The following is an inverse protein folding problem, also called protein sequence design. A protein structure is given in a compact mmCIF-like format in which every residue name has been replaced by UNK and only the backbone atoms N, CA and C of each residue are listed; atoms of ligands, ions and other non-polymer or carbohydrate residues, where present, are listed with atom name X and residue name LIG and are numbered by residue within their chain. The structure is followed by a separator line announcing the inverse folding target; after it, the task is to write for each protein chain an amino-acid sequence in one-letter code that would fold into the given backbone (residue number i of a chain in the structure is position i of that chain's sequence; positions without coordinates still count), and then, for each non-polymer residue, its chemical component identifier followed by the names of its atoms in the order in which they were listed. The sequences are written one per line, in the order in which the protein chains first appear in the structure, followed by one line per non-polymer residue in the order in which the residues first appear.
data_IF_922731539817
#
_entry.id   IF_922731539817
#
_cell.length_a   1.000
_cell.length_b   1.000
_cell.length_c   1.000
_cell.angle_alpha   90.00
_cell.angle_beta   90.00
_cell.angle_gamma   90.00
#
_symmetry.space_group_name_H-M   'P 1'
#
loop_
_entity.id
_entity.type
_entity.pdbx_description
1 polymer ?
#
# COMPACT_ATOMS: atom_id res chain seq x y z
N UNK A 1 13.83 14.05 4.44
CA UNK A 1 13.33 13.07 5.40
C UNK A 1 11.80 12.65 5.17
N UNK A 2 11.65 11.36 4.53
CA UNK A 2 10.48 10.96 4.32
C UNK A 2 8.99 10.58 5.20
N UNK A 3 8.14 10.74 4.50
CA UNK A 3 6.72 10.46 5.84
C UNK A 3 6.38 8.63 5.64
N UNK A 4 6.42 7.95 6.97
CA UNK A 4 6.10 6.82 6.77
C UNK A 4 4.81 6.25 6.95
N UNK A 5 3.67 7.28 6.53
CA UNK A 5 2.54 7.17 6.55
C UNK A 5 2.14 6.42 5.45
N UNK A 6 1.12 5.12 5.55
CA UNK A 6 0.84 4.24 5.32
C UNK A 6 1.84 3.08 4.56
N UNK A 7 2.82 3.06 4.92
CA UNK A 7 3.90 1.92 4.39
C UNK A 7 3.59 0.73 4.60
N UNK A 8 2.77 0.54 6.18
CA UNK A 8 2.13 -1.03 6.50
C UNK A 8 1.17 -1.48 5.91
N UNK A 9 -0.05 -0.16 5.56
CA UNK A 9 -0.53 -0.66 3.93
C UNK A 9 -0.18 -1.06 3.26
N UNK A 10 1.00 -0.45 2.29
CA UNK A 10 1.72 -0.91 1.25
C UNK A 10 2.14 -1.90 1.25
N UNK A 11 2.83 -2.35 2.41
CA UNK A 11 3.21 -3.41 2.62
C UNK A 11 2.07 -4.88 2.69
N UNK A 12 1.07 -4.58 3.50
CA UNK A 12 0.44 -5.28 3.57
C UNK A 12 -0.41 -5.69 2.34
N UNK A 13 -1.07 -4.84 2.01
CA UNK A 13 -1.82 -4.74 0.41
C UNK A 13 -0.84 -5.67 -0.54
N UNK A 14 0.40 -5.15 -0.94
CA UNK A 14 1.60 -5.89 -1.59
C UNK A 14 1.73 -7.16 -1.48
N UNK A 15 1.65 -7.63 -0.29
CA UNK A 15 1.86 -8.82 0.40
C UNK A 15 0.81 -10.17 0.01
N UNK A 16 -0.21 -9.66 0.50
CA UNK A 16 -1.82 -9.78 0.32
C UNK A 16 -1.74 -10.31 -1.40
N UNK A 17 -1.81 -9.46 -1.88
CA UNK A 17 -2.18 -9.70 -3.61
C UNK A 17 -1.01 -10.68 -4.01
N UNK A 18 0.30 -10.76 -3.39
CA UNK A 18 1.51 -11.69 -4.31
C UNK A 18 0.76 -13.06 -3.60
N UNK A 19 0.85 -13.13 -2.42
CA UNK A 19 -0.03 -14.54 -1.66
C UNK A 19 -1.33 -14.93 -2.35
N UNK A 20 -2.14 -14.34 -2.45
CA UNK A 20 -3.54 -14.45 -3.05
C UNK A 20 -3.09 -15.16 -4.56
N UNK A 21 -2.17 -14.57 -5.23
CA UNK A 21 -1.52 -15.12 -6.66
C UNK A 21 -1.22 -16.47 -6.62
N UNK A 22 -0.54 -16.96 -5.47
CA UNK A 22 0.13 -18.13 -5.23
C UNK A 22 1.71 -18.02 -5.08
N UNK A 23 2.02 -16.55 -4.58
CA UNK A 23 3.49 -16.58 -5.07
C UNK A 23 3.98 -17.43 -3.44
N UNK A 24 5.46 -17.50 -3.44
CA UNK A 24 6.20 -17.85 -2.18
C UNK A 24 5.93 -17.00 -1.17
N UNK A 25 6.21 -17.13 0.03
CA UNK A 25 6.19 -16.11 1.39
C UNK A 25 7.39 -15.09 0.81
N UNK A 26 8.37 -15.56 1.45
CA UNK A 26 9.73 -14.85 1.20
C UNK A 26 10.20 -14.18 0.09
N UNK A 27 10.02 -14.22 -1.51
CA UNK A 27 9.96 -13.26 -2.24
C UNK A 27 9.01 -12.13 -2.07
N UNK A 28 7.39 -12.59 -1.43
CA UNK A 28 6.82 -11.83 -1.67
C UNK A 28 6.75 -10.50 -0.44
N UNK A 29 7.35 -10.91 0.97
CA UNK A 29 8.03 -10.22 2.05
C UNK A 29 8.89 -9.21 1.32
N UNK A 30 9.89 -9.56 0.76
CA UNK A 30 11.00 -8.52 -0.22
C UNK A 30 10.42 -7.93 -1.17
N UNK A 31 9.14 -8.03 -2.10
CA UNK A 31 8.52 -7.19 -2.76
C UNK A 31 7.36 -6.14 -2.24
N UNK A 32 7.15 -6.81 -0.96
CA UNK A 32 6.37 -5.88 0.14
C UNK A 32 7.18 -5.31 0.85
N UNK A 33 8.25 -5.11 1.22
CA UNK A 33 9.43 -4.29 1.81
C UNK A 33 9.96 -3.30 0.81
N UNK A 34 10.13 -3.76 -0.42
CA UNK A 34 10.39 -2.95 -1.68
C UNK A 34 9.45 -1.33 -1.86
N UNK A 35 8.30 -2.09 -2.10
CA UNK A 35 7.35 -0.85 -1.68
C UNK A 35 6.80 -0.28 -1.12
N UNK A 36 6.70 -0.70 0.55
CA UNK A 36 6.61 0.26 1.55
C UNK A 36 7.87 1.45 1.52
N UNK A 37 9.39 0.96 1.34
CA UNK A 37 10.07 1.93 1.14
C UNK A 37 10.06 3.03 0.17
N UNK A 38 9.61 2.61 -0.92
CA UNK A 38 9.27 3.73 -2.05
C UNK A 38 8.23 4.42 -1.56
N UNK A 39 6.99 4.02 -0.84
CA UNK A 39 5.99 4.99 0.08
C UNK A 39 6.90 5.79 0.78
N UNK A 40 7.36 5.80 1.59
CA UNK A 40 8.78 6.80 2.34
C UNK A 40 8.74 7.30 1.68
N UNK A 41 9.63 7.39 0.42
CA UNK A 41 9.85 8.55 -0.61
C UNK A 41 8.93 9.44 -1.23
N UNK A 42 7.54 9.00 -0.94
CA UNK A 42 6.76 9.40 -1.86
C UNK A 42 5.82 9.54 -1.00
N UNK A 43 5.63 11.42 -0.60
CA UNK A 43 4.51 12.01 -0.03
C UNK A 43 3.52 11.07 0.97
N UNK A 44 4.02 10.44 1.43
CA UNK A 44 2.89 9.40 2.36
C UNK A 44 1.49 8.87 1.37
N UNK A 45 0.72 8.20 2.30
CA UNK A 45 -0.28 7.55 1.64
C UNK A 45 -2.18 8.49 1.47
N UNK A 46 -1.53 9.37 0.96
CA UNK A 46 -2.62 10.86 0.70
C UNK A 46 -3.95 9.74 0.10
N UNK A 47 -4.85 9.88 0.97
CA UNK A 47 -5.74 9.22 0.14
C UNK A 47 -6.16 7.47 0.92
N UNK A 48 -5.15 6.74 0.93
CA UNK A 48 -5.01 5.37 1.79
C UNK A 48 -6.11 5.57 3.29
N UNK A 49 -5.63 6.67 3.73
CA UNK A 49 -6.82 6.57 4.92
C UNK A 49 -8.26 7.11 4.50
N UNK A 50 -8.50 7.49 3.67
CA UNK A 50 -9.53 7.53 3.15
C UNK A 50 -10.72 6.26 2.78
N UNK A 51 -9.77 5.41 1.32
CA UNK A 51 -10.29 3.93 1.46
C UNK A 51 -10.00 3.31 2.39
N UNK A 52 -9.48 3.41 3.21
CA UNK A 52 -9.68 2.25 4.63
C UNK A 52 -10.86 2.69 5.71
N UNK A 53 -11.16 3.74 5.36
CA UNK A 53 -12.20 4.25 5.95
C UNK A 53 -13.90 4.10 5.62
N UNK A 54 -13.65 3.68 4.41
CA UNK A 54 -14.75 3.46 3.27
C UNK A 54 -14.81 4.83 2.93
N UNK A 55 -14.49 5.96 3.13
CA UNK A 55 -14.66 7.52 3.13
C UNK A 55 -14.52 8.19 1.81
N UNK A 56 -14.06 7.07 0.70
CA UNK A 56 -13.96 7.28 -1.00
C UNK A 56 -15.04 6.95 -1.67
N UNK A 57 -16.24 7.56 -1.20
CA UNK A 57 -17.54 8.13 -2.26
C UNK A 57 -16.61 8.56 -3.57
N UNK A 58 -17.86 7.84 -4.44
CA UNK A 58 -17.26 7.55 -5.89
C UNK A 58 -16.37 8.90 -6.32
N UNK A 59 -15.72 9.23 -7.31
CA UNK A 59 -15.59 10.46 -7.99
C UNK A 59 -17.06 10.60 -8.84
N UNK A 60 -17.73 12.13 -8.58
CA UNK A 60 -18.78 12.15 -9.43
C UNK A 60 -17.85 12.61 -11.24
N UNK A 61 -18.04 11.89 -11.99
CA UNK A 61 -17.23 12.23 -13.17
C UNK A 61 -18.45 13.66 -13.45
N UNK A 62 -18.21 14.83 -13.89
CA UNK A 62 -18.47 16.41 -14.34
C UNK A 62 -17.93 16.07 -15.43
#
# INVERSE_FOLDING_TARGET
MGDPTGCGDVFGATLFARLLAGDALEPSIHEANRMARRNVLHRGATGLQHHLRGALAHPVRG
#
